data_IF_216056660117
#
_entry.id   IF_216056660117
#
_cell.length_a   1.000
_cell.length_b   1.000
_cell.length_c   1.000
_cell.angle_alpha   90.00
_cell.angle_beta   90.00
_cell.angle_gamma   90.00
#
_symmetry.space_group_name_H-M   'P 1'
#
loop_
_entity.id
_entity.type
_entity.pdbx_description
1 polymer ?
#
# COMPACT_ATOMS: atom_id res chain seq x y z
N UNK A 1 -16.62 -16.91 -10.59
CA UNK A 1 -15.71 -16.19 -11.13
C UNK A 1 -14.98 -15.22 -10.67
N UNK A 2 -13.34 -15.49 -10.80
CA UNK A 2 -12.76 -14.69 -9.97
C UNK A 2 -12.00 -13.24 -10.14
N UNK A 3 -12.61 -12.35 -9.50
CA UNK A 3 -12.26 -10.90 -9.63
C UNK A 3 -11.17 -10.25 -8.61
N UNK A 4 -10.12 -9.50 -9.51
CA UNK A 4 -9.09 -8.56 -8.38
C UNK A 4 -9.40 -7.23 -8.59
N UNK A 5 -9.70 -6.78 -7.40
CA UNK A 5 -9.66 -5.34 -7.66
C UNK A 5 -8.17 -4.95 -6.58
N UNK A 6 -8.11 -3.52 -7.32
CA UNK A 6 -6.71 -2.65 -6.67
C UNK A 6 -7.11 -1.42 -6.75
N UNK A 7 -7.27 -0.90 -5.40
CA UNK A 7 -7.75 0.53 -5.13
C UNK A 7 -6.60 1.18 -4.94
N UNK A 8 -7.07 3.08 -5.49
CA UNK A 8 -6.09 4.00 -4.71
C UNK A 8 -7.09 4.62 -4.28
N UNK A 9 -7.23 5.00 -3.30
CA UNK A 9 -8.05 6.50 -2.54
C UNK A 9 -7.00 7.49 -2.26
N UNK A 10 -6.67 8.45 -2.81
CA UNK A 10 -6.08 9.43 -2.61
C UNK A 10 -6.67 10.38 -0.85
N UNK A 11 -5.63 10.85 -0.26
CA UNK A 11 -6.21 11.57 1.00
C UNK A 11 -7.06 12.74 0.68
N UNK A 12 -6.92 12.94 -0.65
CA UNK A 12 -7.82 14.51 -1.23
C UNK A 12 -9.17 14.12 -1.73
N UNK A 13 -9.77 14.25 -2.31
CA UNK A 13 -10.78 13.93 -3.18
C UNK A 13 -10.97 14.90 -4.01
N UNK A 14 -10.19 14.81 -5.42
CA UNK A 14 -10.65 15.53 -6.63
C UNK A 14 -11.94 15.48 -6.96
N UNK A 15 -12.90 17.03 -6.62
CA UNK A 15 -14.08 17.03 -7.06
C UNK A 15 -14.94 16.06 -6.90
N UNK A 16 -16.41 15.12 -7.74
CA UNK A 16 -16.81 14.05 -7.34
C UNK A 16 -15.72 12.49 -7.70
N UNK A 17 -14.57 12.69 -7.83
CA UNK A 17 -13.94 11.35 -7.80
C UNK A 17 -12.85 10.94 -6.88
N UNK A 18 -13.52 10.16 -5.91
CA UNK A 18 -13.16 9.50 -4.66
C UNK A 18 -12.17 8.61 -4.67
N UNK A 19 -12.21 8.35 -5.55
CA UNK A 19 -10.75 6.85 -5.99
C UNK A 19 -10.45 6.81 -7.57
N UNK A 20 -9.53 5.70 -7.57
CA UNK A 20 -9.03 4.65 -8.86
C UNK A 20 -9.08 3.49 -8.50
N UNK A 21 -9.31 2.85 -9.28
CA UNK A 21 -9.53 1.12 -9.20
C UNK A 21 -8.83 0.67 -10.85
N UNK A 22 -8.69 -0.66 -10.41
CA UNK A 22 -7.58 -1.42 -11.68
C UNK A 22 -8.59 -2.78 -11.22
N UNK A 23 -9.14 -3.35 -12.16
CA UNK A 23 -10.17 -4.50 -12.16
C UNK A 23 -9.61 -5.75 -12.80
N UNK A 24 -9.17 -6.66 -12.72
CA UNK A 24 -8.69 -7.88 -13.36
C UNK A 24 -9.91 -9.09 -13.77
N UNK A 25 -10.43 -9.22 -14.31
CA UNK A 25 -11.05 -10.67 -13.99
C UNK A 25 -10.48 -12.07 -14.72
N UNK A 26 -10.54 -12.86 -14.03
CA UNK A 26 -9.80 -14.09 -14.84
C UNK A 26 -8.02 -14.00 -14.78
N UNK A 27 -7.92 -12.78 -14.49
CA UNK A 27 -6.42 -12.77 -15.00
C UNK A 27 -6.43 -12.65 -16.69
N UNK A 28 -7.33 -12.19 -17.22
CA UNK A 28 -7.20 -12.47 -18.33
C UNK A 28 -7.63 -10.92 -19.16
N UNK A 29 -8.63 -9.88 -18.62
CA UNK A 29 -8.70 -8.71 -18.80
C UNK A 29 -8.93 -7.87 -17.89
N UNK A 30 -8.39 -6.91 -17.98
CA UNK A 30 -7.71 -5.65 -17.25
C UNK A 30 -8.11 -4.33 -17.80
N UNK A 31 -8.90 -3.53 -17.04
CA UNK A 31 -9.40 -2.35 -17.09
C UNK A 31 -9.25 -1.49 -15.82
N UNK A 32 -9.45 -0.34 -16.41
CA UNK A 32 -9.38 1.00 -14.71
C UNK A 32 -10.49 0.97 -14.47
N UNK A 33 -11.28 1.65 -13.29
CA UNK A 33 -12.61 2.14 -12.89
C UNK A 33 -12.61 3.30 -12.42
N UNK A 34 -13.37 4.05 -12.04
CA UNK A 34 -13.31 5.47 -11.07
C UNK A 34 -14.58 5.22 -10.03
N UNK A 35 -13.48 5.45 -8.73
CA UNK A 35 -14.63 5.56 -7.80
C UNK A 35 -15.58 6.80 -7.38
N UNK A 36 -16.77 7.30 -7.89
CA UNK A 36 -17.48 8.17 -7.78
C UNK A 36 -18.02 8.53 -6.71
N UNK A 37 -18.22 10.10 -6.32
CA UNK A 37 -19.36 10.18 -4.80
C UNK A 37 -20.37 11.36 -5.51
N UNK A 38 -21.67 10.37 -4.65
CA UNK A 38 -22.22 12.01 -5.38
C UNK A 38 -23.16 12.05 -3.86
N UNK A 39 -23.97 13.23 -3.51
CA UNK A 39 -24.34 13.52 -2.19
C UNK A 39 -26.03 13.48 -2.69
N UNK A 40 -26.74 12.71 -2.32
CA UNK A 40 -27.83 12.32 -1.91
C UNK A 40 -28.59 13.54 -1.56
N UNK A 41 -30.00 13.96 -1.26
CA UNK A 41 -30.25 15.01 -0.33
C UNK A 41 -30.87 14.32 1.15
N UNK A 42 -30.08 15.54 1.94
CA UNK A 42 -29.64 14.97 3.37
C UNK A 42 -27.97 14.93 3.72
N UNK A 43 -27.11 15.07 2.84
CA UNK A 43 -26.03 15.15 3.42
C UNK A 43 -25.65 13.86 2.91
N UNK A 44 -26.19 12.33 2.70
CA UNK A 44 -25.39 11.37 2.29
C UNK A 44 -24.41 11.09 1.09
N UNK A 45 -23.32 10.96 1.66
CA UNK A 45 -22.53 10.49 0.05
C UNK A 45 -22.83 9.67 -0.28
N UNK A 46 -22.63 8.80 -1.54
CA UNK A 46 -22.55 7.77 -1.91
C UNK A 46 -21.72 7.74 -2.76
N UNK A 47 -21.49 6.12 -2.73
CA UNK A 47 -20.17 5.87 -3.78
C UNK A 47 -20.37 5.10 -4.46
N UNK A 48 -20.44 4.80 -6.10
CA UNK A 48 -20.44 4.14 -7.34
C UNK A 48 -19.53 3.90 -7.89
N UNK A 49 -19.47 2.50 -8.55
CA UNK A 49 -18.06 2.28 -9.26
C UNK A 49 -18.92 2.58 -11.02
N UNK A 50 -17.67 3.28 -11.82
CA UNK A 50 -18.04 4.13 -12.78
C UNK A 50 -16.76 3.17 -13.71
N UNK A 51 -17.65 3.40 -14.97
CA UNK A 51 -16.70 2.15 -15.84
C UNK A 51 -15.78 3.05 -16.74
N UNK A 52 -14.99 2.42 -17.48
CA UNK A 52 -14.37 3.66 -18.98
C UNK A 52 -15.30 3.89 -19.52
N UNK A 53 -15.38 5.19 -19.42
CA UNK A 53 -16.23 5.93 -20.79
C UNK A 53 -14.72 6.97 -21.89
N UNK A 54 -14.96 6.62 -23.08
CA UNK A 54 -14.69 7.65 -24.03
C UNK A 54 -15.34 8.84 -24.70
N UNK A 55 -14.53 9.92 -24.22
CA UNK A 55 -15.09 11.60 -24.98
C UNK A 55 -15.10 11.08 -26.36
N UNK A 56 -16.11 11.04 -27.35
CA UNK A 56 -15.98 11.31 -28.33
C UNK A 56 -17.42 12.45 -29.11
N UNK A 57 -16.65 13.32 -29.57
CA UNK A 57 -16.87 14.97 -29.84
C UNK A 57 -17.83 15.45 -28.36
N UNK A 58 -19.02 15.32 -28.64
CA UNK A 58 -19.80 16.44 -27.33
C UNK A 58 -20.49 15.46 -26.36
N UNK A 59 -20.14 13.75 -27.12
CA UNK A 59 -20.84 12.39 -26.28
C UNK A 59 -20.03 11.51 -25.41
N UNK A 60 -20.48 11.13 -24.35
CA UNK A 60 -19.73 10.19 -23.82
C UNK A 60 -19.94 8.48 -23.70
N UNK A 61 -19.36 7.70 -24.17
CA UNK A 61 -19.61 6.51 -24.64
C UNK A 61 -19.16 5.48 -23.98
N UNK A 62 -19.48 4.26 -23.60
CA UNK A 62 -19.07 3.88 -22.22
C UNK A 62 -17.96 2.56 -23.34
N UNK A 63 -17.02 2.37 -23.29
CA UNK A 63 -16.01 1.20 -23.41
C UNK A 63 -16.26 0.19 -23.23
N UNK A 64 -16.91 0.08 -21.32
CA UNK A 64 -16.74 -1.45 -20.99
C UNK A 64 -17.99 -1.57 -20.82
N UNK A 65 -19.40 -2.23 -21.30
CA UNK A 65 -20.54 -2.91 -20.96
C UNK A 65 -20.31 -4.44 -20.21
N UNK A 66 -20.97 -4.82 -19.66
CA UNK A 66 -21.06 -5.25 -18.34
C UNK A 66 -22.47 -6.12 -18.39
N UNK A 67 -22.71 -7.64 -18.46
CA UNK A 67 -24.03 -7.66 -17.83
C UNK A 67 -24.36 -7.48 -16.89
N UNK A 68 -25.43 -7.32 -16.34
CA UNK A 68 -25.90 -6.61 -14.61
C UNK A 68 -25.58 -7.92 -13.72
N UNK A 69 -25.75 -9.11 -13.83
CA UNK A 69 -24.94 -9.63 -12.93
C UNK A 69 -23.55 -9.81 -12.73
N UNK A 70 -22.53 -9.90 -13.55
CA UNK A 70 -21.19 -9.29 -13.50
C UNK A 70 -21.25 -7.65 -13.31
N UNK A 71 -21.81 -6.82 -13.31
CA UNK A 71 -21.84 -5.28 -12.67
C UNK A 71 -21.62 -5.77 -11.00
N UNK A 72 -22.88 -6.47 -10.23
CA UNK A 72 -23.30 -6.54 -9.15
C UNK A 72 -21.88 -7.20 -8.64
N UNK A 73 -21.72 -8.20 -9.09
CA UNK A 73 -20.31 -8.91 -8.76
C UNK A 73 -18.88 -7.64 -8.49
N UNK A 74 -18.80 -7.24 -9.54
CA UNK A 74 -17.74 -6.19 -9.49
C UNK A 74 -18.11 -4.93 -8.31
N UNK A 75 -18.98 -4.66 -8.09
CA UNK A 75 -19.42 -3.49 -7.57
C UNK A 75 -19.40 -3.90 -6.06
N UNK A 76 -19.66 -5.07 -5.65
CA UNK A 76 -19.23 -5.82 -4.80
C UNK A 76 -17.62 -5.90 -3.96
N UNK A 77 -17.40 -6.46 -4.86
CA UNK A 77 -15.91 -6.59 -5.06
C UNK A 77 -14.99 -5.00 -4.96
N UNK A 78 -15.54 -4.56 -5.59
CA UNK A 78 -14.98 -2.85 -5.14
C UNK A 78 -15.41 -2.57 -3.31
N UNK A 79 -16.29 -2.58 -3.13
CA UNK A 79 -16.81 -2.48 -1.71
C UNK A 79 -16.38 -3.13 -0.75
N UNK A 80 -16.07 -4.74 -0.96
CA UNK A 80 -14.82 -4.99 -0.43
C UNK A 80 -13.70 -4.06 -0.17
N UNK A 81 -13.08 -4.45 -0.82
CA UNK A 81 -12.02 -3.76 -1.28
C UNK A 81 -11.84 -2.02 -0.78
N UNK A 82 -12.79 -1.29 -0.82
CA UNK A 82 -12.64 0.25 -0.27
C UNK A 82 -12.53 -0.17 1.26
N UNK A 83 -13.53 -1.19 1.98
CA UNK A 83 -13.89 -1.22 3.29
C UNK A 83 -12.39 -1.97 3.75
N UNK A 84 -11.63 -2.74 2.91
CA UNK A 84 -10.30 -3.22 3.44
C UNK A 84 -9.30 -1.93 3.09
N UNK A 85 -9.69 -1.08 2.24
CA UNK A 85 -8.15 0.08 1.95
C UNK A 85 -8.43 0.72 3.21
N UNK A 86 -9.73 1.45 3.49
CA UNK A 86 -10.41 2.46 4.97
C UNK A 86 -9.62 1.47 6.25
N UNK A 87 -9.99 0.48 6.33
CA UNK A 87 -9.34 -0.44 7.87
C UNK A 87 -8.27 -0.77 7.59
N UNK A 88 -7.54 -0.97 6.75
CA UNK A 88 -5.97 -1.47 6.96
C UNK A 88 -5.23 -0.87 8.35
N UNK A 89 -5.29 0.41 8.21
CA UNK A 89 -5.05 1.34 9.10
C UNK A 89 -5.39 1.04 10.56
N UNK A 90 -6.48 0.69 10.66
CA UNK A 90 -7.20 1.07 11.84
C UNK A 90 -6.72 0.16 12.99
N UNK A 91 -5.86 -1.00 12.77
CA UNK A 91 -5.33 -2.26 14.03
C UNK A 91 -3.74 -2.26 13.27
N UNK A 92 -2.68 -1.40 13.81
CA UNK A 92 -1.41 -2.19 13.41
C UNK A 92 -1.38 -3.52 14.49
N UNK A 93 -0.70 -4.09 13.14
CA UNK A 93 -0.03 -5.39 14.23
C UNK A 93 1.04 -5.07 14.83
N UNK A 94 0.83 -6.22 15.98
CA UNK A 94 2.60 -6.49 16.76
C UNK A 94 3.50 -5.96 15.93
N UNK A 95 4.40 -5.98 16.01
CA UNK A 95 5.97 -5.95 15.14
C UNK A 95 7.00 -6.29 16.58
N UNK A 96 7.22 -7.61 16.18
CA UNK A 96 8.17 -7.96 17.41
C UNK A 96 9.88 -8.01 16.70
N UNK A 97 10.66 -7.42 17.26
CA UNK A 97 12.51 -7.44 17.22
C UNK A 97 12.86 -8.72 17.95
N UNK A 98 13.02 -9.53 16.74
CA UNK A 98 13.59 -11.08 17.42
C UNK A 98 15.29 -10.66 17.62
N UNK A 99 16.26 -9.83 16.79
CA UNK A 99 17.35 -9.69 17.04
C UNK A 99 17.75 -8.19 16.16
N UNK A 100 18.87 -7.84 16.70
CA UNK A 100 19.25 -6.54 16.48
C UNK A 100 20.67 -6.91 16.79
N UNK A 101 21.83 -6.69 15.38
CA UNK A 101 23.51 -6.53 15.44
C UNK A 101 23.37 -5.06 15.62
N UNK A 102 24.33 -4.48 16.49
CA UNK A 102 24.64 -2.93 16.43
C UNK A 102 26.36 -3.25 15.43
N UNK A 103 26.52 -2.66 14.79
CA UNK A 103 28.26 -2.80 14.22
C UNK A 103 28.81 -1.21 14.66
N UNK A 104 29.77 -1.54 15.00
CA UNK A 104 30.82 -0.30 15.70
C UNK A 104 30.90 0.73 14.34
N UNK A 105 30.78 1.94 15.05
CA UNK A 105 30.65 3.16 14.21
C UNK A 105 32.31 3.42 13.48
N UNK A 106 32.35 3.23 12.27
CA UNK A 106 33.72 3.74 12.03
C UNK A 106 33.38 5.45 10.81
N UNK A 107 34.35 6.02 11.01
CA UNK A 107 33.77 7.40 10.51
C UNK A 107 33.29 7.41 8.86
N UNK A 108 33.57 6.25 7.88
CA UNK A 108 33.02 6.28 6.68
C UNK A 108 32.23 4.92 6.20
N UNK A 109 31.67 4.23 7.36
CA UNK A 109 30.72 3.23 7.45
C UNK A 109 29.60 3.46 7.81
N UNK A 110 28.30 3.98 6.22
CA UNK A 110 26.86 4.22 6.69
C UNK A 110 26.33 3.14 7.25
N UNK A 111 26.93 1.86 7.06
CA UNK A 111 25.86 0.67 7.83
C UNK A 111 26.21 0.80 9.59
N UNK A 112 25.41 0.24 10.59
CA UNK A 112 25.56 0.65 12.14
C UNK A 112 24.67 -0.02 12.41
N UNK A 113 24.05 -1.02 11.84
CA UNK A 113 23.40 -2.19 12.22
C UNK A 113 22.27 -3.18 11.14
N UNK A 114 22.01 -4.22 11.73
CA UNK A 114 21.07 -5.29 11.29
C UNK A 114 19.87 -5.81 12.11
N UNK A 115 18.66 -5.61 11.45
CA UNK A 115 17.68 -5.95 12.30
C UNK A 115 16.97 -7.32 11.52
N UNK A 116 16.64 -7.75 12.43
CA UNK A 116 15.42 -9.49 12.19
C UNK A 116 13.95 -8.74 12.63
N UNK A 117 12.65 -9.09 12.26
CA UNK A 117 11.50 -8.50 13.32
C UNK A 117 10.27 -9.87 12.46
N UNK A 118 9.46 -9.72 13.50
CA UNK A 118 8.69 -10.64 13.26
C UNK A 118 7.56 -9.91 13.22
N UNK A 119 6.69 -9.86 12.24
CA UNK A 119 5.39 -9.33 12.18
C UNK A 119 4.36 -10.18 11.51
N UNK A 120 2.65 -10.65 12.04
CA UNK A 120 1.68 -11.09 11.37
C UNK A 120 2.62 -12.89 11.14
N UNK A 121 3.40 -12.93 11.95
CA UNK A 121 3.63 -14.38 12.07
C UNK A 121 5.23 -15.22 10.87
N UNK A 122 4.99 -13.55 10.09
CA UNK A 122 6.39 -14.12 9.14
C UNK A 122 7.27 -12.99 9.79
N UNK A 123 8.61 -13.63 9.79
CA UNK A 123 9.88 -13.79 10.23
C UNK A 123 10.50 -12.81 8.84
N UNK A 124 10.88 -11.51 9.51
CA UNK A 124 11.93 -10.75 7.96
C UNK A 124 12.69 -10.50 8.36
N UNK A 125 14.45 -10.62 7.59
CA UNK A 125 15.88 -10.38 7.70
C UNK A 125 16.42 -9.74 6.95
N UNK A 126 17.32 -9.39 7.80
CA UNK A 126 18.58 -7.89 6.87
C UNK A 126 17.66 -6.67 6.44
N UNK A 127 16.60 -6.08 7.97
CA UNK A 127 16.98 -5.02 7.60
C UNK A 127 17.86 -3.86 8.17
N UNK A 128 18.61 -3.89 6.95
CA UNK A 128 19.69 -2.64 7.82
C UNK A 128 19.45 -1.10 8.39
N UNK A 129 20.26 -0.95 9.41
CA UNK A 129 19.88 0.22 10.19
C UNK A 129 21.27 0.98 9.28
N UNK A 130 20.79 2.50 8.53
CA UNK A 130 22.00 3.23 8.10
C UNK A 130 21.84 4.33 9.07
N UNK A 131 23.39 5.12 8.57
CA UNK A 131 23.27 6.85 9.21
C UNK A 131 23.53 7.30 8.28
N UNK A 132 22.28 8.60 7.93
CA UNK A 132 22.53 9.39 6.67
C UNK A 132 22.93 11.02 7.52
N UNK A 133 22.21 11.93 7.08
CA UNK A 133 22.65 13.37 7.32
C UNK A 133 22.20 13.43 8.06
N UNK A 134 20.59 13.07 8.49
CA UNK A 134 19.41 12.91 9.16
C UNK A 134 19.35 12.74 10.32
N UNK A 135 19.75 11.64 10.22
CA UNK A 135 20.30 10.34 11.54
C UNK A 135 19.77 8.88 10.98
N UNK A 136 19.76 8.34 12.03
CA UNK A 136 19.56 7.06 11.68
C UNK A 136 18.10 6.24 10.98
N UNK A 137 18.05 5.78 9.95
CA UNK A 137 17.21 5.38 9.19
C UNK A 137 17.65 3.54 8.97
N UNK A 138 16.04 3.02 8.98
CA UNK A 138 15.78 1.63 8.51
C UNK A 138 15.63 1.88 6.70
N UNK A 139 16.38 0.62 6.22
CA UNK A 139 16.35 0.22 4.75
C UNK A 139 15.95 -1.18 5.03
N UNK A 140 14.82 -1.48 3.93
CA UNK A 140 14.00 -2.95 3.76
C UNK A 140 15.08 -3.84 2.88
N UNK A 141 15.12 -4.77 3.41
CA UNK A 141 15.46 -6.00 2.00
C UNK A 141 15.78 -5.41 0.57
N UNK A 142 16.55 -5.65 -0.04
CA UNK A 142 16.63 -5.24 -1.57
C UNK A 142 17.32 -6.83 -2.27
N UNK A 143 16.85 -6.13 -3.56
CA UNK A 143 17.12 -7.49 -4.87
C UNK A 143 17.52 -6.47 -5.94
N UNK A 144 18.99 -6.95 -6.46
CA UNK A 144 19.14 -6.38 -7.75
C UNK A 144 18.07 -6.97 -8.94
N UNK A 145 17.62 -5.74 -10.10
CA UNK A 145 16.85 -6.36 -10.99
C UNK A 145 17.72 -5.36 -12.02
N UNK A 146 18.29 -6.08 -13.36
CA UNK A 146 19.00 -5.37 -14.64
C UNK A 146 17.92 -4.06 -15.06
N UNK A 147 16.71 -4.46 -15.38
CA UNK A 147 15.88 -3.01 -15.41
C UNK A 147 15.09 -2.05 -14.70
N UNK A 148 15.37 -2.23 -13.49
CA UNK A 148 14.87 -1.42 -11.94
C UNK A 148 15.71 -1.12 -11.36
N UNK A 149 17.20 -1.53 -11.28
CA UNK A 149 18.12 -1.33 -10.47
C UNK A 149 17.76 -2.12 -8.90
N UNK A 150 18.16 -1.60 -7.68
CA UNK A 150 17.71 -1.97 -6.71
C UNK A 150 16.31 -1.54 -6.36
N UNK A 151 15.80 -2.52 -6.20
CA UNK A 151 14.31 -2.64 -5.48
C UNK A 151 13.92 -3.52 -4.15
N UNK A 152 13.04 -2.75 -2.94
CA UNK A 152 12.74 -2.97 -1.51
C UNK A 152 12.02 -4.69 -2.32
N UNK A 153 12.61 -5.35 -1.65
CA UNK A 153 11.27 -7.02 -1.76
C UNK A 153 10.75 -6.90 -1.08
N UNK A 154 10.28 -6.93 -0.13
CA UNK A 154 9.63 -6.55 1.11
C UNK A 154 9.40 -5.19 1.18
N UNK A 155 7.46 -4.59 0.99
CA UNK A 155 6.91 -3.59 1.39
C UNK A 155 5.68 -3.78 2.36
N UNK A 156 5.31 -2.75 2.87
CA UNK A 156 4.08 -2.53 3.31
C UNK A 156 3.29 -1.77 2.44
N UNK A 157 2.38 -2.23 2.10
CA UNK A 157 0.94 -1.58 1.41
C UNK A 157 0.79 -0.27 2.35
N UNK A 158 0.78 -0.51 3.41
CA UNK A 158 0.43 1.02 4.16
C UNK A 158 1.67 1.93 4.62
N UNK A 159 1.42 2.79 4.66
CA UNK A 159 2.57 3.64 5.46
C UNK A 159 2.28 3.76 6.49
N UNK A 160 1.80 4.06 7.16
CA UNK A 160 1.08 3.32 8.65
C UNK A 160 2.24 2.39 9.25
N UNK A 161 2.36 0.81 9.11
CA UNK A 161 2.66 -0.51 9.18
C UNK A 161 4.01 -0.24 8.84
N UNK A 162 4.23 0.21 7.72
CA UNK A 162 6.01 0.88 7.77
C UNK A 162 6.82 1.59 8.55
N UNK A 163 6.17 2.56 8.90
CA UNK A 163 6.42 3.88 9.49
C UNK A 163 6.58 3.11 11.01
N UNK A 164 5.36 1.90 11.67
CA UNK A 164 5.61 1.59 13.00
C UNK A 164 6.53 0.49 12.79
N UNK A 165 7.04 -0.24 11.37
CA UNK A 165 8.22 -1.08 11.85
C UNK A 165 9.45 -0.36 11.88
N UNK A 166 9.69 0.71 11.25
CA UNK A 166 10.70 1.19 11.65
C UNK A 166 11.13 1.92 12.80
N UNK A 167 9.87 2.65 13.55
CA UNK A 167 9.71 2.69 14.53
C UNK A 167 10.23 2.07 16.04
N UNK A 168 9.87 0.25 15.60
CA UNK A 168 10.07 -0.47 16.83
C UNK A 168 12.14 -0.87 16.76
N UNK A 169 12.11 -0.75 15.46
CA UNK A 169 13.26 -1.15 14.91
C UNK A 169 14.65 -0.29 15.59
N UNK A 170 14.23 1.01 15.74
CA UNK A 170 15.01 2.37 15.79
C UNK A 170 14.92 2.32 17.34
N UNK A 171 13.79 2.25 17.81
CA UNK A 171 14.11 2.32 19.58
C UNK A 171 14.69 0.99 20.41
N UNK A 172 14.27 -0.12 19.57
CA UNK A 172 15.68 -1.35 20.19
C UNK A 172 16.73 -1.15 19.72
N UNK A 173 17.08 0.26 18.88
CA UNK A 173 18.73 0.29 18.84
C UNK A 173 18.94 1.31 19.15
N UNK A 174 18.26 2.23 19.83
CA UNK A 174 18.68 3.32 20.36
C UNK A 174 18.92 2.69 22.09
N UNK A 175 18.01 2.18 22.31
CA UNK A 175 18.26 1.26 23.62
C UNK A 175 19.63 0.68 23.71
N UNK A 176 19.52 -0.09 23.07
CA UNK A 176 21.15 -0.95 22.64
C UNK A 176 22.21 -0.18 22.74
N UNK A 177 21.94 0.87 22.19
CA UNK A 177 23.56 1.97 22.10
C UNK A 177 23.69 2.77 23.76
N UNK A 178 22.35 2.45 24.61
CA UNK A 178 22.45 2.67 25.76
C UNK A 178 23.47 2.01 27.04
N UNK A 179 22.98 0.78 26.73
CA UNK A 179 23.81 -0.32 27.18
C UNK A 179 24.98 -0.68 27.19
#
# INVERSE_FOLDING_TARGET
>A
MKIQVQLYLPDQSRGTVWGYGTITLEQLLTFQIRILTCEKGAGIKEAFVSFPRRKQGERWEDLVIVEDSLRNQITEAVREAIRMEITKDLYLPKIEVLHLQVFPQGKKTPLVGEATIRVLGVTVKGILLKRGKYGVFCQMPQYYSEKKGYQDVIYSPSKRLRDAIFQAVLETYQERQKE
#
